data_IF_788435666110
#
_entry.id   IF_788435666110
#
_cell.length_a   1.000
_cell.length_b   1.000
_cell.length_c   1.000
_cell.angle_alpha   90.00
_cell.angle_beta   90.00
_cell.angle_gamma   90.00
#
_symmetry.space_group_name_H-M   'P 1'
#
loop_
_entity.id
_entity.type
_entity.pdbx_description
1 polymer ?
#
# COMPACT_ATOMS: atom_id res chain seq x y z
N UNK A 1 36.85 4.44 26.61
CA UNK A 1 37.35 3.64 26.17
C UNK A 1 37.74 4.69 25.06
N UNK A 2 39.27 4.97 25.06
CA UNK A 2 39.54 5.49 23.86
C UNK A 2 39.43 4.98 22.32
N UNK A 3 38.45 6.36 21.81
CA UNK A 3 38.13 6.26 20.38
C UNK A 3 38.92 6.77 19.27
N UNK A 4 39.52 6.31 18.29
CA UNK A 4 40.20 6.58 17.07
C UNK A 4 39.29 7.13 16.29
N UNK A 5 39.68 8.57 16.11
CA UNK A 5 39.55 9.25 15.11
C UNK A 5 39.11 8.78 13.88
N UNK A 6 38.26 8.50 12.79
CA UNK A 6 38.03 7.43 11.65
C UNK A 6 38.85 7.99 10.38
N UNK A 7 39.65 9.54 10.03
CA UNK A 7 40.41 9.77 9.74
C UNK A 7 42.12 9.98 10.21
N UNK A 8 42.20 9.41 11.40
CA UNK A 8 43.43 9.45 11.94
C UNK A 8 44.28 8.08 11.55
N UNK A 9 45.42 8.32 11.54
CA UNK A 9 46.35 6.85 10.76
C UNK A 9 46.20 5.80 11.50
N UNK A 10 45.79 5.80 12.69
CA UNK A 10 45.62 4.17 13.82
C UNK A 10 44.32 4.04 13.23
N UNK A 11 43.42 5.06 13.17
CA UNK A 11 41.83 4.93 13.11
C UNK A 11 41.83 4.26 11.44
N UNK A 12 42.59 4.48 10.40
CA UNK A 12 42.90 4.00 9.24
C UNK A 12 43.31 2.42 9.22
N UNK A 13 44.26 2.15 9.48
CA UNK A 13 44.89 1.16 10.07
C UNK A 13 44.19 0.11 10.72
N UNK A 14 43.42 0.44 11.36
CA UNK A 14 42.58 -0.21 12.27
C UNK A 14 41.10 -0.38 11.55
N UNK A 15 40.90 -0.10 11.10
CA UNK A 15 39.50 0.08 9.71
C UNK A 15 39.70 -0.96 8.49
N UNK A 16 41.06 -0.96 8.19
CA UNK A 16 41.82 -1.87 7.01
C UNK A 16 42.04 -3.18 7.91
N UNK A 17 42.55 -3.38 8.70
CA UNK A 17 42.55 -4.65 9.93
C UNK A 17 40.72 -5.13 10.09
N UNK A 18 40.33 -4.72 10.05
CA UNK A 18 38.68 -5.04 10.21
C UNK A 18 38.00 -5.31 8.73
N UNK A 19 38.49 -4.51 8.03
CA UNK A 19 37.96 -5.29 6.30
C UNK A 19 38.75 -7.01 6.39
N UNK A 20 39.83 -7.38 6.71
CA UNK A 20 40.45 -8.01 6.06
C UNK A 20 39.50 -9.85 6.91
N UNK A 21 38.99 -9.92 7.60
CA UNK A 21 37.77 -10.63 7.89
C UNK A 21 36.91 -10.49 7.46
N UNK A 22 36.37 -9.71 7.12
CA UNK A 22 35.10 -9.08 6.09
C UNK A 22 35.77 -9.87 4.57
N UNK A 23 36.44 -9.60 3.72
CA UNK A 23 36.23 -9.89 2.91
C UNK A 23 37.20 -11.27 2.38
N UNK A 24 37.98 -12.04 3.66
CA UNK A 24 38.29 -12.67 3.16
C UNK A 24 37.19 -14.14 3.45
N UNK A 25 36.52 -14.14 4.82
CA UNK A 25 35.40 -14.93 4.94
C UNK A 25 33.97 -14.79 3.42
N UNK A 26 33.78 -13.29 4.03
CA UNK A 26 32.53 -13.01 2.45
C UNK A 26 31.27 -14.13 3.73
N UNK A 27 31.20 -13.81 4.51
CA UNK A 27 30.02 -14.33 5.43
C UNK A 27 29.63 -13.79 6.91
N UNK A 28 28.95 -12.57 6.89
CA UNK A 28 28.64 -12.08 8.42
C UNK A 28 28.63 -13.08 9.44
N UNK A 29 27.96 -14.31 9.30
CA UNK A 29 27.49 -14.94 10.84
C UNK A 29 29.35 -15.86 11.35
N UNK A 30 30.49 -15.66 9.77
CA UNK A 30 31.74 -16.48 10.45
C UNK A 30 32.08 -15.20 10.89
N UNK A 31 32.44 -14.13 10.69
CA UNK A 31 32.41 -12.96 11.45
C UNK A 31 32.10 -12.86 12.54
N UNK A 32 30.48 -12.39 12.79
CA UNK A 32 30.05 -12.35 14.57
C UNK A 32 30.84 -13.87 15.32
N UNK A 33 31.18 -14.64 15.02
CA UNK A 33 31.66 -15.84 16.06
C UNK A 33 33.54 -15.52 16.05
N UNK A 34 33.70 -14.13 15.76
CA UNK A 34 35.35 -13.55 16.28
C UNK A 34 34.84 -12.52 17.22
N UNK A 35 35.52 -13.72 18.48
CA UNK A 35 35.20 -13.42 20.03
C UNK A 35 35.50 -11.46 20.02
N UNK A 36 36.44 -11.16 19.46
CA UNK A 36 37.10 -9.68 19.58
C UNK A 36 36.51 -8.62 18.39
N UNK A 37 35.54 -9.19 17.28
CA UNK A 37 35.42 -8.31 16.23
C UNK A 37 34.83 -7.14 16.63
N UNK A 38 33.99 -7.27 17.23
CA UNK A 38 32.53 -6.34 18.00
C UNK A 38 33.36 -5.24 19.04
N UNK A 39 34.34 -6.11 19.85
CA UNK A 39 34.91 -4.76 20.81
C UNK A 39 35.85 -4.11 20.14
N UNK A 40 36.54 -4.55 18.93
CA UNK A 40 37.61 -3.94 18.14
C UNK A 40 37.22 -2.89 17.84
N UNK A 41 36.06 -2.61 17.15
CA UNK A 41 35.17 -2.02 16.42
C UNK A 41 34.36 -1.04 17.32
N UNK A 42 34.16 -1.37 18.53
CA UNK A 42 34.02 0.06 19.32
C UNK A 42 35.01 0.87 19.67
N UNK A 43 36.37 0.58 19.42
CA UNK A 43 37.59 1.37 19.48
C UNK A 43 37.46 2.69 18.50
N UNK A 44 36.82 2.39 17.21
CA UNK A 44 36.65 3.64 16.27
C UNK A 44 35.84 4.96 16.93
N UNK A 45 35.39 5.77 16.15
CA UNK A 45 34.58 6.97 16.20
C UNK A 45 33.49 6.73 15.57
N UNK A 46 32.26 7.38 16.15
CA UNK A 46 31.42 6.96 15.48
C UNK A 46 31.08 7.13 13.56
N UNK A 47 32.08 7.73 13.21
CA UNK A 47 32.39 7.47 11.77
C UNK A 47 32.74 6.54 11.39
N UNK A 48 33.81 5.91 11.92
CA UNK A 48 34.72 5.21 11.36
C UNK A 48 33.80 3.64 12.15
N UNK A 49 33.05 3.92 12.85
CA UNK A 49 31.88 2.25 12.68
C UNK A 49 30.69 2.27 12.15
N UNK A 50 30.58 3.65 11.69
CA UNK A 50 29.26 3.65 10.27
C UNK A 50 29.63 3.29 9.17
N UNK A 51 31.26 3.81 9.19
CA UNK A 51 31.79 3.27 7.84
C UNK A 51 31.96 1.68 7.44
N UNK A 52 31.95 1.21 8.64
CA UNK A 52 32.45 -0.11 8.77
C UNK A 52 31.07 -1.19 8.73
N UNK A 53 30.21 -0.75 9.32
CA UNK A 53 28.78 -0.95 9.27
C UNK A 53 28.19 -0.84 7.56
N UNK A 54 28.35 -0.07 6.97
CA UNK A 54 28.02 0.15 5.85
C UNK A 54 28.93 -0.65 5.00
N UNK A 55 30.13 -1.04 5.33
CA UNK A 55 30.99 -1.99 4.09
C UNK A 55 30.90 -3.68 4.75
N UNK A 56 30.11 -3.71 6.08
CA UNK A 56 29.55 -4.85 6.09
C UNK A 56 27.74 -5.28 5.81
N UNK A 57 27.65 -4.35 6.18
CA UNK A 57 26.13 -4.33 5.17
C UNK A 57 25.87 -5.20 3.86
N UNK A 58 27.27 -3.98 2.78
CA UNK A 58 27.16 -4.73 1.27
C UNK A 58 27.61 -5.60 1.18
N UNK A 59 29.16 -6.27 1.98
CA UNK A 59 29.63 -7.84 1.53
C UNK A 59 28.72 -9.08 2.54
N UNK A 60 27.27 -8.68 3.29
CA UNK A 60 26.74 -9.53 3.30
C UNK A 60 25.35 -9.39 2.76
N UNK A 61 24.82 -8.48 1.88
CA UNK A 61 24.55 -8.29 0.84
C UNK A 61 24.95 -8.97 -0.64
N UNK A 62 25.89 -8.49 -1.32
CA UNK A 62 26.59 -9.35 -2.50
C UNK A 62 26.83 -10.44 -2.33
N UNK A 63 27.35 -11.26 -0.98
CA UNK A 63 27.52 -13.05 -0.31
C UNK A 63 26.29 -13.54 -0.45
N UNK A 64 25.00 -13.12 -0.42
CA UNK A 64 23.75 -13.50 0.19
C UNK A 64 23.27 -14.24 1.37
N UNK A 65 24.25 -13.33 2.77
CA UNK A 65 24.50 -13.83 4.17
C UNK A 65 23.07 -13.95 4.34
N UNK A 66 22.50 -15.29 4.59
CA UNK A 66 21.04 -15.75 5.33
C UNK A 66 20.68 -15.61 6.68
N UNK A 67 20.41 -14.73 7.24
CA UNK A 67 20.23 -15.01 8.66
C UNK A 67 19.21 -15.55 9.42
N UNK A 68 19.23 -16.80 10.07
CA UNK A 68 18.30 -17.73 10.17
C UNK A 68 17.55 -18.16 11.77
N UNK A 69 18.55 -17.69 12.69
CA UNK A 69 18.01 -17.20 14.10
C UNK A 69 18.00 -16.11 14.83
N UNK A 70 16.77 -15.87 15.71
CA UNK A 70 16.62 -14.58 16.42
C UNK A 70 18.00 -14.13 16.94
N UNK A 71 19.14 -15.08 17.87
CA UNK A 71 20.24 -14.78 18.09
C UNK A 71 21.58 -13.99 17.10
N UNK A 72 21.16 -14.56 15.93
CA UNK A 72 21.86 -13.84 14.38
C UNK A 72 21.79 -12.40 14.33
N UNK A 73 19.93 -12.50 14.23
CA UNK A 73 19.75 -11.12 13.81
C UNK A 73 19.91 -10.33 15.04
N UNK A 74 20.13 -10.37 16.26
CA UNK A 74 20.40 -9.72 17.33
C UNK A 74 21.55 -9.04 17.20
N UNK A 75 22.97 -10.29 17.16
CA UNK A 75 23.81 -10.16 16.94
C UNK A 75 24.08 -9.35 15.57
N UNK A 76 23.74 -9.40 14.53
CA UNK A 76 24.00 -8.91 13.17
C UNK A 76 23.42 -7.25 13.23
N UNK A 77 22.44 -6.68 13.74
CA UNK A 77 21.56 -5.91 14.25
C UNK A 77 22.79 -4.94 14.94
N UNK A 78 23.26 -5.50 16.16
CA UNK A 78 24.02 -4.53 16.99
C UNK A 78 25.47 -4.33 16.54
N UNK A 79 25.81 -5.40 15.62
CA UNK A 79 26.77 -4.78 15.09
C UNK A 79 26.93 -3.60 14.18
N UNK A 80 25.75 -3.59 13.65
CA UNK A 80 25.51 -2.81 12.65
C UNK A 80 25.16 -1.40 13.31
N UNK A 81 24.78 -1.05 14.66
CA UNK A 81 23.85 -0.23 15.75
C UNK A 81 24.11 1.32 15.25
N UNK A 82 24.89 1.79 14.69
CA UNK A 82 25.26 2.94 13.66
C UNK A 82 23.71 3.17 12.62
N UNK A 83 24.14 2.62 12.28
CA UNK A 83 22.67 2.40 11.45
C UNK A 83 21.37 2.29 11.83
N UNK A 84 21.17 1.54 12.55
CA UNK A 84 19.94 0.94 13.47
C UNK A 84 19.59 2.79 14.38
N UNK A 85 19.78 2.66 15.37
CA UNK A 85 19.15 3.88 16.25
C UNK A 85 20.61 4.90 16.17
N UNK A 86 19.98 6.10 16.76
CA UNK A 86 20.60 6.95 17.14
C UNK A 86 21.97 6.67 18.14
N UNK A 87 23.23 6.85 18.17
CA UNK A 87 24.35 6.59 18.63
C UNK A 87 25.01 7.97 19.98
N UNK A 88 24.90 8.16 21.39
CA UNK A 88 25.55 8.77 21.86
C UNK A 88 26.69 9.52 22.15
N UNK A 89 27.74 9.00 20.70
CA UNK A 89 28.67 10.07 20.42
C UNK A 89 28.28 10.25 18.55
N UNK A 90 27.05 10.07 18.65
CA UNK A 90 26.80 10.66 17.06
C UNK A 90 27.19 12.09 16.91
N UNK A 91 27.75 12.93 15.83
CA UNK A 91 27.78 14.69 15.85
C UNK A 91 26.75 14.55 15.68
N UNK A 92 26.09 15.76 16.42
CA UNK A 92 24.73 16.85 16.78
C UNK A 92 25.03 18.20 15.29
N UNK A 93 25.12 17.11 13.82
CA UNK A 93 25.23 17.90 12.74
C UNK A 93 23.73 17.85 12.08
N UNK A 94 23.59 18.62 11.74
CA UNK A 94 21.88 18.91 10.46
C UNK A 94 22.17 16.79 9.72
N UNK A 95 21.35 16.13 9.58
CA UNK A 95 21.13 14.88 9.07
C UNK A 95 20.98 15.14 7.72
N UNK A 96 21.95 14.66 6.92
CA UNK A 96 21.38 14.69 5.11
C UNK A 96 20.15 13.34 5.55
N UNK A 97 19.00 13.81 4.25
CA UNK A 97 17.91 12.99 4.40
C UNK A 97 18.41 12.06 3.19
N UNK A 98 19.14 12.77 2.29
CA UNK A 98 19.54 11.25 1.47
C UNK A 98 20.65 10.46 1.16
N UNK A 99 21.28 10.83 1.97
CA UNK A 99 22.30 9.92 2.45
C UNK A 99 21.91 8.76 3.52
N UNK A 100 21.07 9.44 5.17
CA UNK A 100 20.22 8.48 5.40
C UNK A 100 19.47 7.53 4.61
N UNK A 101 19.06 8.23 3.83
CA UNK A 101 17.55 7.09 2.72
C UNK A 101 18.77 6.06 2.04
N UNK A 102 20.05 6.28 1.34
CA UNK A 102 20.52 5.31 1.19
C UNK A 102 21.33 4.27 1.78
N UNK A 103 21.67 4.77 3.47
CA UNK A 103 21.65 3.75 4.27
C UNK A 103 20.75 2.85 4.96
N UNK A 104 19.58 3.93 5.09
CA UNK A 104 18.64 2.55 5.16
C UNK A 104 17.84 2.10 4.21
N UNK A 105 17.98 2.42 3.30
CA UNK A 105 18.05 1.63 1.71
C UNK A 105 18.91 0.25 1.77
N UNK A 106 19.99 0.23 2.66
CA UNK A 106 20.81 -0.93 2.52
C UNK A 106 20.45 -1.63 3.39
N UNK A 107 20.12 -1.22 4.86
CA UNK A 107 19.34 -1.49 5.67
C UNK A 107 18.42 -2.42 5.53
N UNK A 108 17.31 -2.19 4.77
CA UNK A 108 15.72 -2.65 4.00
C UNK A 108 16.31 -3.77 3.15
N UNK A 109 17.37 -4.11 2.42
CA UNK A 109 17.80 -4.79 1.91
C UNK A 109 18.40 -6.07 2.55
N UNK A 110 19.01 -5.58 3.74
CA UNK A 110 19.39 -6.32 4.31
C UNK A 110 18.39 -7.37 5.08
N UNK A 111 17.32 -6.51 5.41
CA UNK A 111 16.20 -7.37 6.04
C UNK A 111 15.59 -8.61 5.20
N UNK A 112 15.86 -8.06 4.30
CA UNK A 112 15.14 -8.99 3.21
C UNK A 112 16.17 -10.73 3.19
N UNK A 113 16.95 -10.75 4.01
CA UNK A 113 18.02 -11.91 4.27
C UNK A 113 17.97 -12.79 5.39
N UNK A 114 16.64 -12.12 6.10
CA UNK A 114 16.36 -12.46 7.44
C UNK A 114 15.00 -13.87 7.16
N UNK A 115 15.64 -14.93 6.90
CA UNK A 115 14.75 -16.22 6.44
C UNK A 115 15.13 -17.55 6.90
N UNK A 116 14.44 -18.51 7.53
CA UNK A 116 14.32 -19.18 8.58
C UNK A 116 13.87 -20.32 7.39
N UNK A 117 14.09 -21.58 7.65
CA UNK A 117 13.32 -22.21 7.21
C UNK A 117 12.08 -23.64 7.89
N UNK A 118 11.78 -22.99 9.30
CA UNK A 118 10.80 -23.29 9.95
C UNK A 118 10.23 -21.86 10.22
N UNK A 119 8.66 -21.90 9.82
CA UNK A 119 7.61 -20.92 10.09
C UNK A 119 7.88 -20.61 11.64
N UNK A 120 7.89 -20.97 12.39
CA UNK A 120 8.16 -20.60 13.96
C UNK A 120 9.02 -19.64 14.25
N UNK A 121 10.54 -20.70 13.86
CA UNK A 121 11.59 -19.81 14.11
C UNK A 121 11.62 -18.32 13.18
N UNK A 122 10.88 -18.40 12.00
CA UNK A 122 11.09 -16.96 11.05
C UNK A 122 9.97 -15.62 11.97
N UNK A 123 9.00 -16.55 12.45
CA UNK A 123 8.62 -15.08 13.29
C UNK A 123 9.43 -15.18 14.84
N UNK A 124 10.38 -15.55 15.44
CA UNK A 124 10.89 -15.18 16.50
C UNK A 124 11.89 -14.46 15.42
N UNK A 125 12.55 -14.78 14.52
CA UNK A 125 13.47 -13.65 13.49
C UNK A 125 12.67 -12.20 13.51
N UNK A 126 11.58 -12.73 12.55
CA UNK A 126 10.72 -11.00 12.92
C UNK A 126 10.45 -10.07 14.09
N UNK A 127 10.03 -11.35 14.86
CA UNK A 127 9.95 -10.12 16.41
C UNK A 127 11.17 -9.49 16.69
N UNK A 128 12.44 -10.21 16.99
CA UNK A 128 13.18 -9.79 17.33
C UNK A 128 13.97 -8.77 16.39
N UNK A 129 13.77 -8.76 15.29
CA UNK A 129 14.56 -8.13 14.27
C UNK A 129 13.03 -6.71 15.14
N UNK A 130 11.69 -6.95 14.54
CA UNK A 130 11.23 -5.52 15.05
C UNK A 130 11.57 -4.77 16.20
N UNK A 131 11.70 -5.48 17.62
CA UNK A 131 12.32 -5.25 18.64
C UNK A 131 13.46 -3.92 18.44
N UNK A 132 14.34 -4.25 17.75
CA UNK A 132 15.64 -3.70 17.76
C UNK A 132 15.63 -2.62 16.55
N UNK A 133 14.91 -2.93 15.60
CA UNK A 133 14.52 -1.87 14.47
C UNK A 133 13.24 -0.84 15.28
N UNK A 134 12.69 -1.20 15.42
CA UNK A 134 11.34 -0.23 16.25
C UNK A 134 11.99 1.03 17.34
N UNK A 135 13.54 0.75 17.77
CA UNK A 135 14.46 1.77 18.40
C UNK A 135 14.71 2.80 17.58
N UNK A 136 14.98 2.73 16.73
CA UNK A 136 15.60 3.35 15.67
C UNK A 136 15.35 5.02 15.21
N UNK A 137 14.11 5.30 15.64
CA UNK A 137 13.39 6.43 15.70
C UNK A 137 12.79 6.56 14.26
N UNK A 138 11.44 7.76 14.26
CA UNK A 138 11.01 8.43 13.05
C UNK A 138 11.43 8.28 12.00
N UNK A 139 12.55 8.40 11.73
CA UNK A 139 13.88 9.06 10.07
C UNK A 139 13.78 7.40 9.70
N UNK A 140 13.98 6.34 10.37
CA UNK A 140 14.61 4.94 10.07
C UNK A 140 13.32 3.87 10.27
N UNK A 141 12.62 4.06 10.83
CA UNK A 141 11.32 2.97 11.11
C UNK A 141 10.95 3.28 9.72
N UNK A 142 10.18 4.25 9.01
CA UNK A 142 10.21 4.42 7.93
C UNK A 142 10.15 3.43 6.75
N UNK A 143 11.28 3.14 7.01
CA UNK A 143 12.38 2.33 5.30
C UNK A 143 12.66 0.83 6.42
N UNK A 144 12.69 0.59 7.78
CA UNK A 144 13.18 -0.80 7.89
C UNK A 144 11.92 -1.38 8.43
N UNK A 145 10.49 -0.60 8.77
CA UNK A 145 9.49 -1.41 9.05
C UNK A 145 8.33 -2.16 8.36
N UNK A 146 8.38 -1.32 7.13
CA UNK A 146 7.50 -1.87 6.33
C UNK A 146 8.32 -3.51 5.33
N UNK A 147 9.54 -3.66 5.22
CA UNK A 147 9.92 -4.93 4.93
C UNK A 147 9.73 -5.82 6.04
N UNK A 148 9.28 -6.14 7.21
CA UNK A 148 9.30 -6.82 8.22
C UNK A 148 7.83 -7.03 8.36
N UNK A 149 6.60 -6.13 7.68
CA UNK A 149 5.27 -6.51 7.59
C UNK A 149 4.92 -7.19 6.53
N UNK A 150 5.61 -7.13 5.17
CA UNK A 150 5.60 -7.68 4.33
C UNK A 150 6.10 -9.07 4.09
N UNK A 151 7.42 -9.40 5.28
CA UNK A 151 7.67 -10.65 5.37
C UNK A 151 7.09 -11.27 6.34
N UNK A 152 6.00 -10.31 7.80
CA UNK A 152 5.29 -11.38 8.53
C UNK A 152 3.94 -11.21 8.06
N UNK A 153 3.19 -10.81 6.57
CA UNK A 153 2.35 -11.13 5.49
C UNK A 153 2.76 -12.57 4.96
N UNK A 154 3.60 -12.52 4.43
CA UNK A 154 4.06 -13.92 3.85
C UNK A 154 4.38 -15.37 4.47
N UNK A 155 4.46 -14.55 5.93
CA UNK A 155 4.63 -16.08 7.16
C UNK A 155 3.46 -16.52 7.06
N UNK A 156 1.97 -15.20 7.15
CA UNK A 156 0.40 -15.47 7.56
C UNK A 156 0.48 -16.63 6.37
N UNK A 157 0.69 -16.10 5.12
CA UNK A 157 0.25 -17.18 3.83
C UNK A 157 0.78 -18.42 4.06
N UNK A 158 2.26 -18.61 4.52
CA UNK A 158 3.23 -20.02 4.63
C UNK A 158 2.40 -20.81 5.73
N UNK A 159 2.14 -20.39 6.94
CA UNK A 159 0.81 -20.91 7.90
C UNK A 159 -0.60 -21.40 7.34
N UNK A 160 -0.90 -20.48 6.68
CA UNK A 160 -2.16 -20.90 5.73
C UNK A 160 -1.88 -22.64 5.19
N UNK A 161 -0.62 -22.09 4.06
CA UNK A 161 -0.40 -23.45 3.70
C UNK A 161 -0.40 -24.62 4.01
N UNK A 162 -0.15 -24.68 5.52
CA UNK A 162 0.53 -26.02 6.54
C UNK A 162 -0.90 -26.02 7.27
N UNK A 163 -2.27 -25.92 7.22
CA UNK A 163 -3.02 -26.00 7.82
C UNK A 163 -3.48 -27.37 8.40
N UNK A 164 -3.27 -28.19 7.24
CA UNK A 164 -3.36 -29.54 7.33
C UNK A 164 -2.14 -30.15 8.24
N UNK A 165 -1.39 -29.78 8.63
CA UNK A 165 0.18 -30.24 9.81
C UNK A 165 0.01 -29.61 10.96
N UNK A 166 -0.34 -27.82 11.06
CA UNK A 166 -0.09 -27.44 12.28
C UNK A 166 -2.17 -26.98 12.86
N UNK A 167 -2.21 -27.46 13.89
CA UNK A 167 -3.51 -27.39 14.14
C UNK A 167 -3.65 -25.83 15.14
N UNK A 168 -2.27 -25.26 15.36
CA UNK A 168 -2.74 -24.09 15.54
C UNK A 168 -2.58 -22.85 14.71
N UNK A 169 -2.11 -23.35 13.64
CA UNK A 169 -2.24 -22.34 12.54
C UNK A 169 -2.86 -21.33 12.57
N UNK A 170 -4.56 -21.03 13.02
CA UNK A 170 -5.28 -19.73 13.40
C UNK A 170 -4.58 -18.84 14.10
N UNK A 171 -4.37 -19.16 15.28
CA UNK A 171 -3.78 -18.68 16.63
C UNK A 171 -2.62 -17.75 16.06
N UNK A 172 -1.64 -18.77 14.85
CA UNK A 172 -0.06 -18.18 14.78
C UNK A 172 -0.58 -17.21 13.78
N UNK A 173 -1.82 -17.62 13.03
CA UNK A 173 -2.03 -15.93 12.02
C UNK A 173 -2.89 -14.67 12.89
N UNK A 174 -3.64 -14.92 13.90
CA UNK A 174 -3.71 -13.69 14.65
C UNK A 174 -2.90 -13.46 15.22
N UNK A 175 -1.87 -13.91 15.72
CA UNK A 175 -0.29 -13.39 16.74
C UNK A 175 0.30 -12.51 15.48
N UNK A 176 0.69 -13.30 14.09
CA UNK A 176 1.00 -12.40 13.09
C UNK A 176 0.24 -11.07 12.86
N UNK A 177 -0.84 -10.66 12.70
CA UNK A 177 -2.03 -9.90 12.54
C UNK A 177 -1.77 -9.01 13.72
N UNK A 178 -1.77 -8.96 14.82
CA UNK A 178 -1.77 -8.47 16.62
C UNK A 178 0.25 -7.87 15.79
N UNK A 179 0.90 -8.70 15.58
CA UNK A 179 2.28 -8.11 15.35
C UNK A 179 2.91 -7.08 14.32
N UNK A 180 1.49 -7.61 12.74
CA UNK A 180 1.67 -6.14 12.12
C UNK A 180 1.14 -4.63 12.11
N UNK A 181 -0.11 -5.17 13.20
CA UNK A 181 -0.82 -4.27 13.86
C UNK A 181 0.25 -2.98 14.48
N UNK A 182 0.64 -3.59 15.02
CA UNK A 182 1.23 -3.25 16.40
C UNK A 182 2.42 -2.24 15.65
N UNK A 183 2.86 -3.09 14.48
CA UNK A 183 4.09 -2.21 13.90
C UNK A 183 3.91 -0.94 12.86
N UNK A 184 2.59 -1.33 12.18
CA UNK A 184 2.49 0.18 11.44
C UNK A 184 1.74 1.04 12.26
N UNK A 185 1.04 0.35 13.67
CA UNK A 185 0.83 1.57 14.68
C UNK A 185 1.90 2.15 15.04
N UNK A 186 3.35 2.04 14.97
CA UNK A 186 4.20 2.09 15.08
C UNK A 186 4.63 3.61 14.00
N UNK A 187 4.71 3.23 12.81
CA UNK A 187 4.43 4.28 11.71
C UNK A 187 3.93 5.62 12.04
N UNK A 188 2.56 5.00 11.99
CA UNK A 188 1.65 6.08 12.47
C UNK A 188 2.20 6.99 13.80
N UNK A 189 2.69 6.33 14.72
CA UNK A 189 3.18 7.26 15.93
C UNK A 189 4.60 8.28 15.17
N UNK A 190 5.09 7.83 14.39
CA UNK A 190 5.68 8.35 13.25
C UNK A 190 5.69 9.48 12.68
N UNK A 191 4.11 10.07 13.03
CA UNK A 191 3.93 10.93 11.48
C UNK A 191 3.18 10.26 10.37
N UNK A 192 3.71 9.15 10.03
CA UNK A 192 3.39 8.67 8.64
C UNK A 192 1.71 8.76 8.75
N UNK A 193 1.09 9.22 6.89
CA UNK A 193 -0.68 8.67 7.23
C UNK A 193 -0.69 8.30 6.00
N UNK A 194 0.14 8.16 4.37
CA UNK A 194 0.27 7.43 3.50
C UNK A 194 0.84 6.19 3.41
N UNK A 195 1.87 5.74 4.15
CA UNK A 195 2.19 4.44 3.93
C UNK A 195 1.67 3.39 4.93
N UNK A 196 1.70 3.92 6.29
CA UNK A 196 0.42 2.99 6.85
C UNK A 196 -0.92 2.68 6.69
N UNK A 197 -1.48 3.77 5.96
CA UNK A 197 -2.53 3.32 5.55
C UNK A 197 -2.74 2.08 4.13
N UNK A 198 -1.84 2.20 3.60
CA UNK A 198 -1.48 1.30 2.40
C UNK A 198 -1.34 0.10 3.16
N UNK A 199 -0.31 0.29 3.89
CA UNK A 199 0.12 -1.20 4.89
C UNK A 199 -1.23 -1.73 5.42
N UNK A 200 -1.87 -0.96 5.89
CA UNK A 200 -3.19 -1.45 6.67
C UNK A 200 -4.19 -1.74 5.69
N UNK A 201 -4.35 -1.83 3.78
CA UNK A 201 -5.06 -2.05 3.26
C UNK A 201 -4.42 -3.63 2.45
N UNK A 202 -3.12 -3.75 2.52
CA UNK A 202 -2.27 -4.67 1.88
C UNK A 202 -2.83 -5.77 3.08
N UNK A 203 -2.36 -5.27 4.75
CA UNK A 203 -2.86 -6.59 5.24
C UNK A 203 -4.19 -6.55 5.17
N UNK A 204 -5.40 -5.94 5.07
CA UNK A 204 -6.94 -6.28 5.34
C UNK A 204 -7.08 -7.79 3.82
N UNK A 205 -6.61 -6.92 2.59
CA UNK A 205 -6.34 -7.73 1.31
C UNK A 205 -5.84 -9.81 1.82
N UNK A 206 -4.57 -9.34 2.78
CA UNK A 206 -3.99 -10.39 3.25
C UNK A 206 -4.68 -11.42 3.85
N UNK A 207 -5.70 -10.74 4.76
CA UNK A 207 -6.47 -11.45 6.10
C UNK A 207 -7.60 -11.81 5.33
N UNK A 208 -8.13 -10.95 4.31
CA UNK A 208 -9.65 -11.79 3.45
C UNK A 208 -8.69 -13.35 2.44
N UNK A 209 -7.88 -13.44 1.98
CA UNK A 209 -7.04 -14.20 1.50
C UNK A 209 -7.01 -15.36 2.33
N UNK A 210 -6.50 -15.15 3.67
CA UNK A 210 -6.30 -16.78 4.31
C UNK A 210 -7.25 -16.71 4.70
N UNK A 211 -7.76 -16.11 5.42
CA UNK A 211 -9.52 -16.77 6.66
C UNK A 211 -9.01 -18.09 7.46
N UNK A 212 -8.43 -17.19 8.57
CA UNK A 212 -8.20 -18.16 9.60
C UNK A 212 -9.38 -17.35 10.49
N UNK A 213 -9.88 -18.22 11.93
CA UNK A 213 -10.91 -17.84 13.39
C UNK A 213 -10.85 -16.78 13.19
N UNK A 214 -11.94 -15.68 13.08
CA UNK A 214 -11.94 -14.19 13.67
C UNK A 214 -11.35 -13.18 12.61
N UNK A 215 -11.24 -13.66 11.32
CA UNK A 215 -10.27 -12.90 10.27
C UNK A 215 -11.59 -11.65 9.59
N UNK A 216 -12.74 -11.91 9.99
CA UNK A 216 -13.53 -10.95 9.58
C UNK A 216 -13.70 -9.41 10.13
N UNK A 217 -13.44 -10.20 11.79
CA UNK A 217 -13.41 -8.76 12.75
C UNK A 217 -11.72 -8.24 12.85
N UNK A 218 -10.45 -8.51 12.41
CA UNK A 218 -9.12 -8.54 12.37
C UNK A 218 -9.17 -7.82 10.99
N UNK A 219 -9.87 -8.22 9.61
CA UNK A 219 -9.81 -7.01 8.70
C UNK A 219 -11.07 -6.41 9.04
N UNK A 220 -11.84 -5.80 9.57
CA UNK A 220 -12.78 -4.62 9.63
C UNK A 220 -11.87 -3.22 10.70
N UNK A 221 -10.66 -4.03 11.64
CA UNK A 221 -10.37 -3.47 12.65
C UNK A 221 -9.47 -2.50 11.79
N UNK A 222 -8.21 -3.09 10.75
CA UNK A 222 -7.46 -2.93 9.92
C UNK A 222 -8.02 -2.03 8.69
N UNK A 223 -9.26 -1.70 8.46
CA UNK A 223 -9.99 -0.68 7.56
C UNK A 223 -10.29 0.36 8.11
N UNK A 224 -10.69 0.05 9.31
CA UNK A 224 -11.08 0.90 10.08
C UNK A 224 -9.89 2.25 10.73
N UNK A 225 -8.82 1.33 10.53
CA UNK A 225 -7.24 2.20 10.89
C UNK A 225 -7.27 2.77 10.09
N UNK A 226 -7.58 2.41 8.30
CA UNK A 226 -6.61 2.98 7.27
C UNK A 226 -7.91 3.93 6.90
N UNK A 227 -9.39 3.84 7.34
CA UNK A 227 -10.33 5.39 6.93
C UNK A 227 -9.97 6.31 8.13
N UNK A 228 -9.49 6.01 9.38
CA UNK A 228 -9.24 6.90 10.82
C UNK A 228 -7.83 7.77 10.15
N UNK A 229 -7.01 7.20 9.16
CA UNK A 229 -6.14 7.80 8.86
C UNK A 229 -5.84 8.46 7.68
N UNK A 230 -7.08 8.30 7.08
CA UNK A 230 -7.34 8.84 5.81
C UNK A 230 -7.75 9.98 6.22
N UNK A 231 -8.70 9.99 7.10
CA UNK A 231 -10.17 11.11 7.76
C UNK A 231 -9.05 12.66 8.83
N UNK A 232 -8.11 11.84 9.08
CA UNK A 232 -7.51 12.85 10.16
C UNK A 232 -6.16 13.33 10.04
N UNK A 233 -5.29 12.45 8.95
CA UNK A 233 -4.07 12.45 8.25
C UNK A 233 -4.05 13.47 6.94
N UNK A 234 -4.87 12.64 6.65
CA UNK A 234 -4.19 12.99 4.70
C UNK A 234 -4.92 13.97 4.77
N UNK A 235 -4.56 15.27 4.39
CA UNK A 235 -5.12 16.88 4.11
C UNK A 235 -5.28 16.84 2.46
N UNK A 236 -3.82 16.50 1.82
CA UNK A 236 -3.74 17.24 0.51
C UNK A 236 -4.56 16.46 -0.36
N UNK A 237 -5.37 17.10 -1.44
CA UNK A 237 -6.50 16.41 -1.96
C UNK A 237 -6.25 15.78 -3.25
N UNK A 238 -4.67 15.80 -3.46
CA UNK A 238 -4.39 14.49 -4.72
C UNK A 238 -4.52 13.18 -3.66
N UNK A 239 -3.37 13.22 -2.75
CA UNK A 239 -3.07 12.25 -2.08
C UNK A 239 -4.69 11.53 -1.18
N UNK A 240 -5.54 12.45 -1.19
CA UNK A 240 -7.00 11.98 -0.54
C UNK A 240 -7.87 11.27 -1.21
N UNK A 241 -7.86 11.94 -2.96
CA UNK A 241 -8.16 10.72 -4.02
C UNK A 241 -7.71 9.51 -4.31
N UNK A 242 -6.26 9.74 -4.60
CA UNK A 242 -5.75 8.79 -4.55
C UNK A 242 -5.89 7.70 -3.55
N UNK A 243 -5.83 8.23 -2.27
CA UNK A 243 -5.89 7.02 -1.00
C UNK A 243 -7.40 6.79 -0.78
N UNK A 244 -8.57 7.34 -0.77
CA UNK A 244 -10.07 7.12 -1.30
C UNK A 244 -9.97 5.98 -2.38
N UNK A 245 -9.52 5.90 -3.33
CA UNK A 245 -9.52 5.33 -4.51
C UNK A 245 -9.20 4.34 -4.36
N UNK A 246 -7.55 4.27 -3.81
CA UNK A 246 -7.18 2.61 -2.85
C UNK A 246 -8.10 1.74 -2.57
N UNK A 247 -8.88 2.56 -1.51
CA UNK A 247 -9.49 2.25 -0.74
C UNK A 247 -10.83 1.60 -0.71
N UNK A 248 -11.45 2.04 -1.87
CA UNK A 248 -12.27 1.82 -3.28
C UNK A 248 -12.09 0.44 -3.46
N UNK A 249 -10.57 0.09 -4.34
CA UNK A 249 -10.34 -1.25 -5.14
C UNK A 249 -10.12 -2.11 -4.15
N UNK A 250 -9.45 -1.71 -2.28
CA UNK A 250 -9.57 -2.91 -1.95
C UNK A 250 -10.30 -3.19 -1.19
N UNK A 251 -11.68 -2.40 -0.94
CA UNK A 251 -12.93 -2.89 -0.56
C UNK A 251 -13.64 -4.13 -1.39
N UNK A 252 -13.36 -3.27 -2.73
CA UNK A 252 -14.51 -4.14 -3.86
C UNK A 252 -13.67 -5.75 -3.66
N UNK A 253 -12.57 -5.66 -4.07
CA UNK A 253 -11.46 -7.18 -3.94
C UNK A 253 -11.60 -8.34 -2.50
N UNK A 254 -11.75 -7.32 -1.27
CA UNK A 254 -12.28 -8.24 0.02
C UNK A 254 -13.75 -8.61 -0.62
N UNK A 255 -14.31 -9.98 0.26
CA UNK A 255 -14.91 -10.78 0.48
C UNK A 255 -15.55 -11.24 1.48
N UNK A 256 -14.72 -11.38 2.75
CA UNK A 256 -14.84 -12.21 3.87
C UNK A 256 -15.98 -11.34 5.07
N UNK A 257 -16.15 -10.18 4.41
CA UNK A 257 -17.36 -9.49 5.55
C UNK A 257 -18.82 -9.71 5.20
N UNK A 258 -19.09 -10.29 6.24
CA UNK A 258 -20.70 -10.25 6.20
C UNK A 258 -21.60 -8.76 5.97
N UNK A 259 -23.07 -8.71 5.54
CA UNK A 259 -23.76 -7.49 5.22
C UNK A 259 -23.47 -6.55 5.77
N UNK A 260 -23.42 -6.82 7.10
CA UNK A 260 -23.57 -5.76 8.39
C UNK A 260 -22.23 -5.23 8.75
N UNK A 261 -21.20 -5.70 8.28
CA UNK A 261 -19.30 -5.19 8.09
C UNK A 261 -19.50 -4.52 7.07
N UNK A 262 -19.89 -4.95 5.55
CA UNK A 262 -19.94 -4.50 4.29
C UNK A 262 -20.69 -3.85 3.83
N UNK A 263 -21.63 -2.93 4.34
CA UNK A 263 -22.88 -1.83 3.81
C UNK A 263 -22.14 -0.61 4.52
N UNK A 264 -22.11 -0.83 5.78
CA UNK A 264 -21.27 0.68 6.20
C UNK A 264 -20.00 0.75 5.94
N UNK A 265 -19.14 -0.04 5.30
CA UNK A 265 -18.33 0.28 5.05
C UNK A 265 -18.34 0.98 3.41
N UNK A 266 -18.66 0.33 2.63
CA UNK A 266 -19.41 0.72 1.16
C UNK A 266 -19.96 2.17 1.21
N UNK A 267 -20.79 2.26 2.25
CA UNK A 267 -21.93 4.00 2.39
C UNK A 267 -20.48 4.89 3.15
N UNK A 268 -19.79 3.99 3.76
CA UNK A 268 -18.70 5.27 4.35
C UNK A 268 -17.39 5.62 3.16
N UNK A 269 -17.07 4.69 2.15
CA UNK A 269 -16.43 5.18 1.04
C UNK A 269 -17.41 6.24 0.43
N UNK A 270 -18.62 5.75 0.05
CA UNK A 270 -19.44 6.90 -0.92
C UNK A 270 -19.70 8.16 0.33
N UNK A 271 -19.74 8.12 0.86
CA UNK A 271 -19.59 9.24 2.06
C UNK A 271 -18.17 10.22 1.83
N UNK A 272 -16.97 9.61 2.13
CA UNK A 272 -16.05 10.30 2.16
C UNK A 272 -15.57 10.48 1.04
N UNK A 273 -15.94 10.07 -0.68
CA UNK A 273 -15.97 10.05 -1.93
C UNK A 273 -16.27 11.69 -2.29
N UNK A 274 -17.63 11.76 -1.44
CA UNK A 274 -18.71 12.88 -1.56
C UNK A 274 -18.16 14.24 -0.86
N UNK A 275 -17.36 14.36 0.45
CA UNK A 275 -16.16 15.03 0.92
C UNK A 275 -15.36 15.55 0.51
N UNK A 276 -14.68 15.13 -0.45
CA UNK A 276 -13.32 15.58 -1.11
C UNK A 276 -13.67 16.87 -1.50
N UNK A 277 -12.63 17.66 -1.30
CA UNK A 277 -12.76 19.00 -1.40
C UNK A 277 -12.93 19.46 -2.90
N UNK A 278 -12.38 19.58 -4.11
CA UNK A 278 -12.33 19.56 -5.45
C UNK A 278 -13.74 18.58 -5.88
N UNK A 279 -14.46 19.44 -6.65
CA UNK A 279 -15.92 19.01 -7.22
C UNK A 279 -14.95 18.19 -8.53
N UNK A 280 -14.16 18.17 -9.45
CA UNK A 280 -14.34 17.09 -10.48
C UNK A 280 -13.51 15.56 -9.57
N UNK A 281 -13.23 15.67 -8.55
CA UNK A 281 -12.24 14.66 -7.64
C UNK A 281 -13.68 14.27 -6.67
N UNK A 282 -14.34 14.84 -6.29
CA UNK A 282 -15.43 14.61 -5.88
C UNK A 282 -16.25 13.53 -6.68
N UNK A 283 -16.61 14.00 -7.88
CA UNK A 283 -17.65 13.62 -8.88
C UNK A 283 -16.58 12.13 -9.59
N UNK A 284 -15.62 11.90 -9.75
CA UNK A 284 -14.46 10.73 -9.85
C UNK A 284 -14.72 9.83 -8.70
N UNK A 285 -14.55 10.15 -7.47
CA UNK A 285 -14.49 9.73 -6.45
C UNK A 285 -16.04 8.45 -6.23
N UNK A 286 -16.88 9.41 -6.39
CA UNK A 286 -18.68 9.16 -6.24
C UNK A 286 -18.64 7.77 -7.36
N UNK A 287 -18.32 8.09 -8.45
CA UNK A 287 -18.33 7.09 -9.88
C UNK A 287 -17.50 6.25 -9.45
N UNK A 288 -16.50 5.90 -9.05
CA UNK A 288 -15.79 5.25 -8.58
C UNK A 288 -16.29 4.12 -7.63
N UNK A 289 -16.96 4.81 -6.69
CA UNK A 289 -17.38 3.97 -5.44
C UNK A 289 -19.11 3.17 -5.93
N UNK A 290 -19.52 3.38 -7.22
CA UNK A 290 -20.98 2.21 -7.63
C UNK A 290 -20.11 1.37 -8.10
N UNK A 291 -18.50 0.90 -8.23
CA UNK A 291 -18.04 -0.56 -8.47
C UNK A 291 -18.42 -1.27 -7.10
N UNK A 292 -18.38 -0.59 -5.79
CA UNK A 292 -18.88 -0.91 -4.43
C UNK A 292 -20.34 -1.61 -4.40
N UNK A 293 -21.05 -1.56 -5.15
CA UNK A 293 -22.36 -1.55 -5.18
C UNK A 293 -22.66 -2.88 -6.19
N UNK A 294 -22.21 -2.72 -6.96
CA UNK A 294 -21.92 -3.72 -8.30
C UNK A 294 -20.85 -4.96 -7.87
N UNK A 295 -19.53 -4.95 -8.17
CA UNK A 295 -18.73 -5.79 -8.36
C UNK A 295 -17.79 -6.35 -6.88
N UNK A 296 -18.45 -5.19 -6.14
CA UNK A 296 -17.95 -5.78 -4.55
C UNK A 296 -18.44 -7.30 -4.00
N UNK A 297 -17.66 -8.25 -3.45
CA UNK A 297 -18.10 -9.34 -3.19
C UNK A 297 -18.37 -9.08 -1.75
N UNK A 298 -19.31 -9.99 -1.03
CA UNK A 298 -19.57 -10.29 0.25
C UNK A 298 -19.89 -11.67 0.81
N UNK A 299 -19.54 -11.71 1.94
CA UNK A 299 -20.01 -13.40 2.30
C UNK A 299 -21.73 -13.68 2.21
N UNK A 300 -22.54 -12.41 1.97
CA UNK A 300 -23.84 -12.84 1.80
C UNK A 300 -24.30 -13.06 0.25
N UNK A 301 -23.46 -12.36 -0.52
CA UNK A 301 -23.49 -12.74 -1.97
C UNK A 301 -22.75 -13.78 -2.10
N UNK A 302 -22.45 -14.96 -1.61
CA UNK A 302 -22.04 -16.01 -1.98
C UNK A 302 -20.34 -16.13 -1.97
N UNK A 303 -19.55 -14.12 -1.53
CA UNK A 303 -18.58 -14.37 -2.53
C UNK A 303 -18.85 -13.85 -3.98
N UNK A 304 -19.87 -13.18 -4.40
CA UNK A 304 -20.30 -13.05 -5.67
C UNK A 304 -20.33 -12.06 -5.71
N UNK A 305 -20.84 -10.99 -6.83
CA UNK A 305 -21.06 -9.43 -7.04
C UNK A 305 -22.74 -9.60 -6.55
N UNK A 306 -22.41 -7.97 -6.20
CA UNK A 306 -23.42 -7.65 -5.32
C UNK A 306 -24.57 -7.24 -6.33
N UNK A 307 -24.35 -6.73 -7.58
CA UNK A 307 -25.03 -6.30 -8.39
C UNK A 307 -26.64 -5.55 -7.62
N UNK A 308 -26.49 -4.57 -6.75
CA UNK A 308 -27.30 -3.87 -6.19
C UNK A 308 -27.51 -2.25 -7.52
N UNK A 309 -27.89 -2.45 -8.53
CA UNK A 309 -28.45 -1.68 -9.84
C UNK A 309 -28.91 -0.49 -9.18
N UNK A 310 -29.96 0.22 -8.09
CA UNK A 310 -30.26 0.90 -7.53
C UNK A 310 -29.40 1.67 -7.06
N UNK A 311 -28.34 1.44 -6.26
CA UNK A 311 -27.31 2.20 -5.71
C UNK A 311 -26.35 2.36 -6.07
N UNK A 312 -26.11 1.89 -7.64
CA UNK A 312 -25.15 2.27 -8.90
C UNK A 312 -25.43 3.61 -9.43
N UNK A 313 -26.93 3.71 -9.88
CA UNK A 313 -27.96 5.01 -10.59
C UNK A 313 -27.86 5.87 -9.23
N UNK A 314 -27.83 5.69 -8.33
CA UNK A 314 -27.53 6.82 -6.93
C UNK A 314 -26.32 7.34 -7.14
N UNK A 315 -25.35 6.71 -7.58
CA UNK A 315 -23.70 7.18 -7.27
C UNK A 315 -24.11 7.85 -8.70
N UNK A 316 -24.47 7.32 -9.38
CA UNK A 316 -23.87 8.21 -10.54
C UNK A 316 -25.27 9.37 -10.94
N UNK A 317 -26.09 9.00 -10.32
CA UNK A 317 -26.89 10.42 -10.76
C UNK A 317 -25.90 11.48 -9.83
N UNK A 318 -25.78 11.11 -8.57
CA UNK A 318 -24.98 12.19 -7.61
C UNK A 318 -23.53 13.01 -8.62
N UNK A 319 -22.45 11.60 -9.38
CA UNK A 319 -22.05 12.28 -9.97
C UNK A 319 -22.16 13.32 -10.61
N UNK A 320 -23.34 12.96 -11.90
CA UNK A 320 -23.91 14.66 -12.47
C UNK A 320 -24.26 15.25 -12.11
N UNK A 321 -25.43 15.20 -10.74
CA UNK A 321 -24.96 16.35 -10.22
C UNK A 321 -23.79 17.56 -9.48
N UNK A 322 -22.76 16.41 -9.44
CA UNK A 322 -21.39 17.21 -8.71
C UNK A 322 -21.03 17.87 -9.83
N UNK A 323 -20.64 17.40 -11.15
CA UNK A 323 -20.29 17.47 -12.41
C UNK A 323 -21.20 18.69 -12.44
N UNK A 324 -22.11 18.96 -12.68
CA UNK A 324 -22.91 20.42 -13.05
C UNK A 324 -22.93 21.47 -12.09
N UNK A 325 -22.09 21.21 -10.71
CA UNK A 325 -21.83 22.04 -9.82
C UNK A 325 -19.94 22.49 -9.83
N UNK A 326 -19.46 22.00 -11.49
CA UNK A 326 -18.71 22.86 -11.70
C UNK A 326 -18.36 23.77 -12.62
N UNK A 327 -17.69 25.14 -12.33
CA UNK A 327 -17.58 26.27 -12.51
C UNK A 327 -16.79 26.16 -14.10
N UNK A 328 -15.86 25.42 -14.77
CA UNK A 328 -15.18 25.49 -15.06
C UNK A 328 -16.06 24.19 -16.42
N UNK A 329 -16.52 24.59 -17.85
CA UNK A 329 -17.66 24.20 -18.68
C UNK A 329 -16.43 23.16 -19.81
N UNK A 330 -15.27 23.46 -19.09
CA UNK A 330 -14.17 22.08 -20.02
C UNK A 330 -13.99 21.26 -19.46
N UNK A 331 -13.92 21.31 -17.62
CA UNK A 331 -14.01 20.49 -17.20
C UNK A 331 -15.28 19.53 -16.75
N UNK A 332 -16.57 20.34 -16.46
CA UNK A 332 -17.94 19.88 -16.79
C UNK A 332 -18.14 18.57 -18.06
N UNK A 333 -17.98 19.35 -19.04
CA UNK A 333 -17.97 18.15 -20.38
C UNK A 333 -16.76 16.89 -20.20
N UNK A 334 -15.95 16.86 -20.03
CA UNK A 334 -14.97 16.18 -19.50
C UNK A 334 -15.66 15.13 -18.15
N UNK A 335 -15.74 15.88 -17.75
CA UNK A 335 -16.70 14.72 -16.58
C UNK A 335 -18.32 14.16 -16.83
N UNK A 336 -18.94 14.32 -17.86
CA UNK A 336 -19.79 13.81 -18.32
C UNK A 336 -19.26 12.86 -18.93
N UNK A 337 -18.58 13.22 -20.02
CA UNK A 337 -17.92 12.05 -21.55
C UNK A 337 -16.94 10.79 -20.37
N UNK A 338 -16.50 10.95 -18.79
CA UNK A 338 -16.28 10.08 -18.33
C UNK A 338 -17.14 9.57 -17.31
N UNK A 339 -18.54 10.28 -16.93
CA UNK A 339 -19.93 9.40 -16.60
C UNK A 339 -20.48 8.51 -17.17
N UNK A 340 -20.74 9.41 -18.87
CA UNK A 340 -21.19 8.26 -20.14
C UNK A 340 -20.19 6.81 -20.15
N UNK A 341 -19.37 6.92 -19.70
CA UNK A 341 -18.22 5.56 -20.05
C UNK A 341 -18.63 5.03 -18.29
N UNK A 342 -19.15 5.09 -17.79
CA UNK A 342 -19.60 4.26 -16.40
C UNK A 342 -20.77 3.70 -16.68
N UNK A 343 -21.77 4.64 -17.25
CA UNK A 343 -22.94 4.39 -17.68
C UNK A 343 -22.66 3.34 -18.31
N UNK A 344 -22.38 3.48 -19.54
CA UNK A 344 -21.79 1.96 -20.90
C UNK A 344 -21.60 1.24 -20.04
N UNK A 345 -20.51 1.26 -19.15
CA UNK A 345 -19.80 -0.19 -18.53
C UNK A 345 -20.57 -0.96 -18.03
N UNK A 346 -22.08 -0.06 -16.69
CA UNK A 346 -22.76 -0.65 -16.11
C UNK A 346 -24.00 -1.48 -16.91
N UNK A 347 -24.07 -0.83 -18.09
CA UNK A 347 -25.44 -1.00 -18.80
C UNK A 347 -24.60 -2.16 -19.70
N UNK A 348 -23.31 -2.49 -20.08
CA UNK A 348 -22.70 -3.94 -20.51
C UNK A 348 -22.69 -5.07 -19.89
N UNK A 349 -22.58 -4.64 -19.07
CA UNK A 349 -22.20 -5.44 -17.54
C UNK A 349 -24.10 -5.90 -16.96
N UNK A 350 -24.92 -5.45 -17.81
CA UNK A 350 -26.28 -6.13 -17.69
C UNK A 350 -27.23 -5.62 -16.57
N UNK A 351 -27.08 -4.03 -16.18
CA UNK A 351 -27.59 -4.04 -14.84
C UNK A 351 -28.67 -3.21 -16.05
N UNK A 352 -30.15 -3.60 -15.17
CA UNK A 352 -31.42 -3.28 -16.11
C UNK A 352 -32.12 -1.79 -15.28
N UNK A 353 -31.32 -1.29 -14.53
CA UNK A 353 -31.95 0.17 -14.31
C UNK A 353 -31.25 0.69 -14.96
N UNK A 354 -30.41 0.93 -15.63
CA UNK A 354 -29.11 1.99 -16.66
C UNK A 354 -30.37 1.42 -18.20
N UNK A 355 -31.03 2.72 -18.59
CA UNK A 355 -32.16 2.53 -19.71
C UNK A 355 -31.25 3.39 -20.87
N UNK A 356 -31.32 2.69 -21.96
CA UNK A 356 -31.00 3.70 -23.24
C UNK A 356 -31.86 5.14 -23.03
N UNK A 357 -32.47 5.54 -22.51
CA UNK A 357 -33.24 6.77 -22.11
C UNK A 357 -32.22 7.72 -21.26
N UNK A 358 -31.43 6.84 -20.13
CA UNK A 358 -30.31 7.83 -19.52
C UNK A 358 -29.24 7.80 -20.25
N UNK A 359 -28.34 6.94 -21.20
CA UNK A 359 -27.85 7.42 -21.82
C UNK A 359 -27.67 8.35 -22.99
N UNK A 360 -28.97 8.27 -23.59
CA UNK A 360 -29.52 9.00 -24.25
C UNK A 360 -29.34 10.78 -23.85
N UNK A 361 -29.77 11.26 -22.65
CA UNK A 361 -30.22 11.89 -21.49
C UNK A 361 -28.48 12.44 -21.57
N UNK A 362 -27.88 11.28 -21.30
CA UNK A 362 -26.11 12.05 -20.81
C UNK A 362 -25.59 12.46 -21.96
N UNK A 363 -25.74 11.86 -23.12
CA UNK A 363 -25.20 12.11 -24.98
C UNK A 363 -25.62 13.17 -25.39
N UNK A 364 -27.31 13.51 -24.85
CA UNK A 364 -27.75 15.24 -25.31
C UNK A 364 -27.26 16.05 -24.88
N UNK A 365 -26.86 16.06 -23.43
CA UNK A 365 -26.32 17.18 -22.53
C UNK A 365 -24.82 17.05 -22.91
N UNK A 366 -24.08 16.06 -23.59
CA UNK A 366 -22.75 16.50 -24.36
C UNK A 366 -22.84 17.18 -25.30
N UNK A 367 -23.47 17.06 -26.03
CA UNK A 367 -23.48 17.79 -27.64
C UNK A 367 -24.33 18.94 -27.82
N UNK A 368 -24.93 19.59 -26.46
CA UNK A 368 -25.31 20.60 -26.14
C UNK A 368 -24.19 21.86 -25.93
N UNK A 369 -23.44 21.24 -25.09
CA UNK A 369 -21.90 21.72 -24.17
C UNK A 369 -20.98 21.89 -25.13
N UNK A 370 -20.85 20.78 -25.79
CA UNK A 370 -19.77 20.96 -26.46
C UNK A 370 -19.38 21.96 -27.07
N UNK A 371 -20.10 22.52 -28.15
CA UNK A 371 -19.99 23.42 -28.79
C UNK A 371 -19.69 25.11 -28.19
N UNK A 372 -19.87 24.99 -26.70
CA UNK A 372 -19.97 26.02 -25.67
C UNK A 372 -18.49 26.18 -25.56
N UNK A 373 -17.76 25.19 -25.86
CA UNK A 373 -15.90 25.28 -25.33
C UNK A 373 -15.25 26.11 -26.37
N UNK A 374 -14.41 26.79 -26.01
CA UNK A 374 -13.60 27.49 -26.45
C UNK A 374 -12.43 26.72 -27.05
N UNK A 375 -12.00 26.50 -28.72
CA UNK A 375 -11.25 25.93 -29.40
C UNK A 375 -9.98 26.06 -28.23
N UNK A 376 -9.45 24.66 -27.98
CA UNK A 376 -7.71 24.47 -27.51
C UNK A 376 -7.32 22.96 -27.21
N UNK A 377 -6.10 23.01 -27.06
CA UNK A 377 -5.69 21.41 -27.37
C UNK A 377 -6.81 20.06 -26.13
N UNK A 378 -6.90 20.98 -24.70
CA UNK A 378 -7.76 20.22 -24.12
C UNK A 378 -9.34 19.90 -24.97
N UNK A 379 -9.93 21.03 -25.30
CA UNK A 379 -11.03 20.77 -26.03
C UNK A 379 -11.21 19.70 -27.29
N UNK A 380 -10.00 19.58 -27.97
CA UNK A 380 -9.50 18.79 -29.19
C UNK A 380 -9.50 17.13 -28.34
N UNK A 381 -8.94 17.32 -27.20
CA UNK A 381 -9.42 15.92 -26.24
C UNK A 381 -10.29 15.12 -26.32
N UNK A 382 -10.92 16.10 -26.02
CA UNK A 382 -12.57 15.99 -24.91
C UNK A 382 -13.30 15.46 -26.35
N UNK A 383 -13.16 16.49 -27.48
CA UNK A 383 -14.38 15.73 -28.49
C UNK A 383 -13.69 14.75 -28.95
N UNK A 384 -12.56 14.06 -29.17
CA UNK A 384 -11.80 12.66 -29.00
C UNK A 384 -11.82 11.82 -28.37
N UNK A 385 -12.12 11.77 -26.73
CA UNK A 385 -12.40 10.93 -26.30
C UNK A 385 -14.10 10.71 -26.25
N UNK A 386 -15.29 11.22 -26.56
CA UNK A 386 -16.62 11.22 -26.72
C UNK A 386 -16.77 10.85 -28.21
N UNK A 387 -16.01 11.08 -29.30
CA UNK A 387 -15.92 10.49 -30.58
C UNK A 387 -15.95 9.08 -30.43
N UNK A 388 -14.48 8.89 -29.59
CA UNK A 388 -14.07 7.26 -29.48
C UNK A 388 -15.45 6.46 -28.77
N UNK A 389 -16.04 7.44 -27.89
CA UNK A 389 -16.94 6.80 -26.91
C UNK A 389 -17.95 6.08 -27.81
N UNK A 390 -18.43 6.87 -28.54
CA UNK A 390 -19.62 6.93 -29.34
C UNK A 390 -19.35 5.87 -30.94
N UNK A 391 -18.42 6.12 -31.03
CA UNK A 391 -18.00 4.80 -31.87
C UNK A 391 -17.60 3.15 -31.17
N UNK A 392 -17.37 3.40 -29.86
CA UNK A 392 -17.47 1.93 -29.13
C UNK A 392 -19.35 1.61 -29.29
N UNK A 393 -20.03 2.69 -28.78
CA UNK A 393 -21.08 2.19 -29.15
C UNK A 393 -21.87 1.58 -30.51
N UNK A 394 -21.24 2.47 -30.98
CA UNK A 394 -21.95 1.77 -32.48
C UNK A 394 -21.07 0.50 -33.05
N UNK A 395 -20.05 0.40 -32.54
CA UNK A 395 -19.44 -0.95 -32.68
C UNK A 395 -19.70 -1.91 -31.90
N UNK A 396 -20.47 -1.73 -30.55
CA UNK A 396 -21.67 -2.63 -29.96
C UNK A 396 -22.90 -2.78 -30.41
N UNK A 397 -23.38 -1.72 -31.31
CA UNK A 397 -24.78 -2.33 -31.81
C UNK A 397 -24.43 -3.20 -32.88
N UNK A 398 -23.06 -2.92 -33.41
CA UNK A 398 -23.08 -3.69 -35.15
C UNK A 398 -22.67 -5.29 -34.42
N UNK A 399 -22.14 -5.49 -33.06
CA UNK A 399 -21.42 -6.57 -33.02
C UNK A 399 -21.76 -6.43 -31.66
N UNK A 400 -22.82 -7.42 -30.95
CA UNK A 400 -23.05 -7.84 -29.98
C UNK A 400 -22.39 -8.51 -29.24
N UNK A 401 -21.34 -9.03 -28.52
CA UNK A 401 -20.68 -10.00 -27.60
C UNK A 401 -21.57 -11.17 -26.87
N UNK A 402 -22.90 -10.33 -26.24
CA UNK A 402 -23.54 -10.87 -25.26
C UNK A 402 -25.11 -10.50 -26.12
N UNK A 403 -26.02 -11.83 -26.79
CA UNK A 403 -27.20 -11.75 -27.01
C UNK A 403 -28.12 -11.05 -25.87
N UNK A 404 -27.48 -10.64 -24.52
CA UNK A 404 -28.49 -9.96 -23.71
C UNK A 404 -28.61 -8.50 -23.65
N UNK A 405 -28.03 -8.06 -24.56
CA UNK A 405 -27.63 -6.41 -24.42
C UNK A 405 -28.06 -5.86 -25.64
N UNK A 406 -29.54 -5.48 -25.84
CA UNK A 406 -29.86 -4.61 -26.67
C UNK A 406 -29.61 -3.10 -26.89
N UNK A 407 -28.83 -3.15 -27.21
CA UNK A 407 -28.18 -1.29 -27.67
C UNK A 407 -29.27 -0.43 -28.50
N UNK A 408 -30.42 -1.21 -28.80
CA UNK A 408 -31.24 -0.47 -29.86
C UNK A 408 -32.19 0.42 -29.13
N UNK A 409 -31.94 1.84 -29.61
CA UNK A 409 -32.60 3.21 -29.23
C UNK A 409 -31.58 4.12 -28.84
N UNK A 410 -30.39 3.77 -28.69
CA UNK A 410 -29.07 4.65 -28.50
C UNK A 410 -29.51 5.72 -29.97
N UNK A 411 -29.44 7.29 -29.34
CA UNK A 411 -29.23 8.38 -30.32
C UNK A 411 -28.10 8.85 -30.40
N UNK A 412 -27.09 8.45 -31.37
CA UNK A 412 -26.02 8.26 -31.38
C UNK A 412 -25.74 10.12 -32.29
#
# INVERSE_FOLDING_TARGET
>A
MERFEANSLVGKELQKLLRIPIDNYNNLLTVLQLQHYAPLMEHLDYNGRKLLSIYILNNALDSETVITTQEQVEQALNLVSTLVSDQSDQPKIEVDIEELAEEQGLLSRFIHQFKSTSPDQQYLVLSSARKILGAGGSLRIKHTLPPLVFQAYQLAHKYKDLKDEDTMWEKKCQKIFQFTHSTITALVKAELAELPLRLFLQGALAINQIGFENHESVAYEFLSQAFSLYEDEISDSKAQLAAITLIVGTLEQISCFGEENAEPLRTQCALAASKLLKKPDQCRGVATCSHLFWSGKSLASNREETHDGKRVVECLKKGLRIAKQCMDISVQVQLYVELLNHYIYFFEKGNDQISVQILNQVVGKIKEELPNLESSDETDQITKHFNNTLEHVRSRMESPESENILYEGIEI
#
